data_IF_802422765479
#
_entry.id   IF_802422765479
#
_cell.length_a   1.000
_cell.length_b   1.000
_cell.length_c   1.000
_cell.angle_alpha   90.00
_cell.angle_beta   90.00
_cell.angle_gamma   90.00
#
_symmetry.space_group_name_H-M   'P 1'
#
loop_
_entity.id
_entity.type
_entity.pdbx_description
1 polymer ?
#
# COMPACT_ATOMS: atom_id res chain seq x y z
N UNK A 1 5.48 17.87 7.94
CA UNK A 1 5.03 17.05 8.76
C UNK A 1 6.05 15.25 8.61
N UNK A 2 6.36 15.53 9.83
CA UNK A 2 6.78 13.57 9.73
C UNK A 2 5.42 12.85 9.84
N UNK A 3 5.32 12.13 8.81
CA UNK A 3 4.55 10.44 8.86
C UNK A 3 5.36 9.45 8.99
N UNK A 4 4.51 8.41 9.33
CA UNK A 4 4.64 7.01 9.77
C UNK A 4 4.35 6.34 8.69
N UNK A 5 4.77 5.12 7.69
CA UNK A 5 4.41 4.25 6.62
C UNK A 5 4.48 2.92 6.84
N UNK A 6 3.02 2.68 7.01
CA UNK A 6 2.81 0.92 7.31
C UNK A 6 2.00 0.51 6.07
N UNK A 7 3.14 -1.10 6.17
CA UNK A 7 3.22 -1.10 4.18
C UNK A 7 2.70 -3.16 5.16
N UNK A 8 1.43 -3.06 4.44
CA UNK A 8 1.10 -4.34 4.74
C UNK A 8 0.78 -5.28 3.66
N UNK A 9 1.39 -6.67 4.01
CA UNK A 9 1.54 -7.79 2.98
C UNK A 9 2.99 -7.00 2.22
N UNK A 10 4.29 -8.20 2.49
CA UNK A 10 5.23 -7.61 2.38
C UNK A 10 5.91 -8.79 0.44
N UNK A 11 4.49 -8.75 0.07
CA UNK A 11 4.96 -9.34 -1.10
C UNK A 11 5.73 -8.95 -2.90
N UNK A 12 5.04 -9.48 -3.47
CA UNK A 12 5.77 -8.62 -4.44
C UNK A 12 5.61 -7.09 -5.25
N UNK A 13 4.48 -6.85 -4.52
CA UNK A 13 4.57 -5.26 -4.45
C UNK A 13 5.05 -4.73 -3.46
N UNK A 14 4.61 -4.93 -2.30
CA UNK A 14 4.76 -4.45 -0.94
C UNK A 14 6.15 -4.38 -0.42
N UNK A 15 6.76 -5.27 -0.55
CA UNK A 15 8.45 -5.15 -0.09
C UNK A 15 9.25 -4.73 -0.85
N UNK A 16 9.15 -4.50 -2.71
CA UNK A 16 9.74 -3.52 -3.28
C UNK A 16 9.29 -1.90 -2.78
N UNK A 17 7.88 -2.21 -2.31
CA UNK A 17 7.87 -0.65 -2.16
C UNK A 17 8.52 -0.14 -0.93
N UNK A 18 8.40 -1.47 -0.14
CA UNK A 18 8.94 -0.61 1.19
C UNK A 18 10.73 -0.39 1.39
N UNK A 19 11.37 -1.04 0.43
CA UNK A 19 12.78 -0.32 0.10
C UNK A 19 12.71 0.69 -0.71
N UNK A 20 11.77 0.79 -1.63
CA UNK A 20 12.11 2.23 -2.45
C UNK A 20 11.55 3.32 -1.34
N UNK A 21 10.44 2.81 -0.82
CA UNK A 21 10.26 4.17 0.12
C UNK A 21 11.46 4.31 1.85
N UNK A 22 11.98 3.20 2.25
CA UNK A 22 12.77 3.34 3.25
C UNK A 22 14.30 4.33 2.29
N UNK A 23 15.02 3.76 1.26
CA UNK A 23 15.34 4.24 0.36
C UNK A 23 15.56 5.60 0.23
N UNK A 24 14.28 6.47 0.17
CA UNK A 24 14.23 7.66 0.15
C UNK A 24 13.89 8.61 1.40
N UNK A 25 14.34 8.17 2.53
CA UNK A 25 14.84 8.32 3.31
C UNK A 25 13.37 7.90 4.90
N UNK A 26 12.24 7.03 4.52
CA UNK A 26 11.00 7.69 4.66
C UNK A 26 11.34 6.27 6.09
N UNK A 27 10.34 6.86 7.52
CA UNK A 27 10.49 5.61 8.31
C UNK A 27 9.53 4.52 7.83
N UNK A 28 9.64 3.45 7.41
CA UNK A 28 8.78 2.39 7.11
C UNK A 28 8.64 1.15 7.82
N UNK A 29 7.73 0.80 8.61
CA UNK A 29 7.20 -0.59 9.33
C UNK A 29 6.84 -1.46 7.90
N UNK A 30 7.46 -2.42 7.68
CA UNK A 30 6.86 -3.46 6.96
C UNK A 30 5.68 -4.72 7.61
N UNK A 31 4.76 -4.92 7.34
CA UNK A 31 4.04 -5.60 8.31
C UNK A 31 3.72 -6.57 7.18
N UNK A 32 3.67 -8.01 7.87
CA UNK A 32 2.99 -9.41 7.49
C UNK A 32 2.77 -10.26 8.19
N UNK A 33 1.56 -10.84 7.59
CA UNK A 33 1.14 -12.01 8.91
C UNK A 33 1.71 -13.21 8.66
N UNK A 34 2.12 -13.65 7.52
CA UNK A 34 3.16 -14.62 7.33
C UNK A 34 4.80 -14.45 8.27
N UNK A 35 4.88 -15.11 9.58
CA UNK A 35 5.94 -15.01 10.55
C UNK A 35 7.20 -15.44 9.56
N UNK A 36 7.05 -16.70 9.20
CA UNK A 36 8.51 -17.07 7.87
C UNK A 36 8.59 -15.78 6.97
N UNK A 37 8.10 -15.09 6.78
CA UNK A 37 8.10 -14.56 5.46
C UNK A 37 8.81 -12.98 6.65
N UNK A 38 8.55 -12.57 7.67
CA UNK A 38 9.24 -11.73 8.40
C UNK A 38 10.58 -12.53 8.78
N UNK A 39 10.51 -13.25 9.59
CA UNK A 39 12.14 -14.09 9.81
C UNK A 39 12.86 -14.35 8.72
N UNK A 40 12.73 -14.62 7.64
CA UNK A 40 13.59 -14.70 6.32
C UNK A 40 14.01 -12.70 6.29
N UNK A 41 12.82 -12.23 6.19
CA UNK A 41 13.74 -10.63 6.01
C UNK A 41 14.25 -10.27 6.81
N UNK A 42 14.40 -10.72 8.21
CA UNK A 42 15.10 -9.97 9.57
C UNK A 42 16.79 -10.52 9.58
N UNK A 43 16.90 -12.00 8.67
CA UNK A 43 18.03 -12.37 7.86
C UNK A 43 18.84 -12.46 6.65
N UNK A 44 18.18 -11.41 6.39
CA UNK A 44 18.32 -10.82 4.94
C UNK A 44 17.92 -11.81 3.59
N UNK A 45 17.14 -13.08 3.92
CA UNK A 45 17.21 -14.21 3.20
C UNK A 45 15.74 -13.32 2.07
N UNK A 46 15.96 -12.91 0.89
CA UNK A 46 15.27 -12.56 -0.11
C UNK A 46 14.52 -13.80 -0.89
N UNK A 47 13.43 -13.20 -1.89
CA UNK A 47 13.02 -14.23 -2.87
C UNK A 47 13.90 -13.96 -4.11
N UNK A 48 14.57 -14.78 -4.89
CA UNK A 48 15.08 -14.77 -6.20
C UNK A 48 14.65 -13.71 -6.65
N UNK A 49 13.61 -13.15 -6.65
CA UNK A 49 12.64 -11.76 -7.50
C UNK A 49 13.06 -10.32 -6.76
N UNK A 50 13.53 -10.64 -6.07
CA UNK A 50 14.45 -9.76 -4.72
C UNK A 50 15.52 -9.08 -4.78
N UNK A 51 16.06 -9.91 -5.28
CA UNK A 51 17.76 -10.29 -5.13
C UNK A 51 18.44 -9.13 -5.34
N UNK A 52 17.82 -8.31 -6.58
CA UNK A 52 18.50 -7.28 -7.12
C UNK A 52 18.19 -5.70 -6.04
N UNK A 53 17.48 -6.04 -5.24
CA UNK A 53 17.00 -4.92 -4.11
C UNK A 53 18.06 -5.13 -3.19
N UNK A 54 18.38 -6.46 -2.82
CA UNK A 54 19.07 -6.94 -1.83
C UNK A 54 20.52 -5.88 -1.10
N UNK A 55 21.13 -5.20 -2.15
CA UNK A 55 22.03 -4.01 -1.18
C UNK A 55 20.93 -2.52 -0.62
N UNK A 56 20.06 -2.41 -1.18
CA UNK A 56 19.48 -1.17 -0.89
C UNK A 56 18.92 -1.92 0.73
N UNK A 57 17.98 -2.83 0.49
CA UNK A 57 17.12 -3.26 1.79
C UNK A 57 18.44 -3.11 3.09
N UNK A 58 19.44 -3.87 2.94
CA UNK A 58 20.46 -4.02 3.74
C UNK A 58 20.69 -2.78 4.23
N UNK A 59 21.43 -1.41 3.11
CA UNK A 59 21.12 -0.57 4.23
C UNK A 59 20.35 0.48 4.61
N UNK A 60 18.96 0.10 3.89
CA UNK A 60 18.03 0.80 4.96
C UNK A 60 18.11 0.09 6.17
N UNK A 61 18.02 -1.21 6.35
CA UNK A 61 17.93 -2.00 7.96
C UNK A 61 19.03 -1.10 8.62
N UNK A 62 19.96 -1.06 7.89
CA UNK A 62 21.34 -0.36 9.28
C UNK A 62 20.78 0.89 9.71
N UNK A 63 20.56 1.82 8.48
CA UNK A 63 20.09 2.95 8.87
C UNK A 63 18.58 2.88 9.41
N UNK A 64 18.02 1.96 10.23
CA UNK A 64 16.65 2.03 11.08
C UNK A 64 15.72 2.24 10.15
N UNK A 65 15.74 2.61 8.67
CA UNK A 65 14.51 2.91 8.30
C UNK A 65 13.46 2.05 8.04
N UNK A 66 13.71 0.87 7.70
CA UNK A 66 13.17 -0.43 7.92
C UNK A 66 12.56 -1.35 8.79
N UNK A 67 11.73 -1.29 9.68
CA UNK A 67 11.08 -2.04 10.37
C UNK A 67 10.36 -3.35 10.29
N UNK A 68 10.45 -4.25 10.72
CA UNK A 68 9.49 -5.22 10.26
C UNK A 68 8.76 -5.99 11.60
N UNK A 69 7.05 -5.95 11.43
CA UNK A 69 6.63 -6.21 12.37
C UNK A 69 4.95 -7.21 11.77
N UNK A 70 4.90 -8.37 12.43
CA UNK A 70 3.65 -8.94 12.31
C UNK A 70 2.06 -8.05 12.65
N UNK A 71 1.83 -6.88 13.40
CA UNK A 71 1.19 -6.25 13.53
C UNK A 71 1.08 -5.04 13.33
N UNK A 72 0.26 -3.99 13.52
CA UNK A 72 0.67 -2.30 13.48
C UNK A 72 0.89 -1.97 14.73
N UNK A 73 1.80 -1.22 14.42
CA UNK A 73 1.33 -0.35 15.88
C UNK A 73 1.18 0.95 16.44
N UNK A 74 0.36 1.45 17.54
CA UNK A 74 0.60 2.75 18.10
C UNK A 74 1.05 3.68 17.63
N UNK A 75 1.02 5.24 17.24
CA UNK A 75 1.63 6.65 16.82
C UNK A 75 1.32 7.20 17.45
N UNK A 76 2.15 8.34 17.88
CA UNK A 76 2.07 9.68 18.01
C UNK A 76 1.63 10.57 17.11
N UNK A 77 2.53 10.48 15.54
CA UNK A 77 2.79 10.87 14.42
C UNK A 77 1.24 10.95 13.27
N UNK A 78 1.10 11.34 12.85
CA UNK A 78 -0.02 10.77 11.65
C UNK A 78 0.80 8.85 11.14
N UNK A 79 0.06 8.26 10.26
CA UNK A 79 0.03 7.56 9.70
C UNK A 79 -0.41 7.12 8.42
N UNK A 80 0.04 6.62 7.11
CA UNK A 80 0.02 6.17 5.95
C UNK A 80 -0.12 4.82 6.06
N UNK A 81 -1.01 4.30 5.95
CA UNK A 81 -1.25 2.16 5.55
C UNK A 81 -0.98 2.40 3.95
N UNK A 82 -0.75 1.45 3.79
CA UNK A 82 -0.75 0.98 2.33
C UNK A 82 -0.99 -0.36 2.28
N UNK A 83 -1.75 -0.57 1.49
CA UNK A 83 -2.21 -1.86 1.74
C UNK A 83 -1.92 -3.05 0.14
N UNK A 84 -0.93 -3.91 0.21
CA UNK A 84 -0.07 -4.55 -0.98
C UNK A 84 -0.60 -5.99 -0.64
N UNK A 85 -1.37 -6.47 0.39
CA UNK A 85 -2.13 -8.02 0.83
C UNK A 85 -2.87 -8.43 -0.72
N UNK A 86 -2.32 -9.78 -0.67
CA UNK A 86 -3.05 -10.63 -1.71
C UNK A 86 -4.66 -10.18 -2.38
N UNK A 87 -5.04 -10.83 -3.39
CA UNK A 87 -6.35 -10.43 -3.47
C UNK A 87 -6.73 -11.90 -4.35
N UNK A 88 -6.95 -13.25 -4.12
CA UNK A 88 -7.19 -13.86 -4.35
C UNK A 88 -8.78 -14.43 -5.26
N UNK A 89 -8.80 -15.06 -5.82
CA UNK A 89 -9.70 -15.80 -6.83
C UNK A 89 -11.23 -16.20 -5.80
N UNK A 90 -12.11 -15.48 -6.24
CA UNK A 90 -13.16 -15.37 -5.38
C UNK A 90 -13.68 -16.80 -5.24
N UNK A 91 -14.41 -17.11 -4.32
CA UNK A 91 -14.68 -18.68 -4.13
C UNK A 91 -16.32 -19.21 -3.31
N UNK A 92 -16.64 -20.10 -3.30
CA UNK A 92 -18.12 -20.00 -2.60
C UNK A 92 -17.80 -19.19 -1.08
N UNK A 93 -16.85 -19.60 -0.75
CA UNK A 93 -16.29 -19.34 0.90
C UNK A 93 -15.21 -18.19 0.84
N UNK A 94 -14.66 -17.93 0.19
CA UNK A 94 -13.75 -16.58 0.16
C UNK A 94 -13.83 -15.45 -0.48
N UNK A 95 -14.03 -14.75 -0.27
CA UNK A 95 -13.97 -13.23 -1.14
C UNK A 95 -12.65 -12.98 -1.63
N UNK A 96 -12.99 -12.33 -2.38
CA UNK A 96 -11.42 -11.27 -3.64
C UNK A 96 -11.06 -10.05 -2.71
N UNK A 97 -11.74 -9.84 -1.77
CA UNK A 97 -11.28 -8.35 -1.00
C UNK A 97 -10.95 -9.29 0.58
N UNK A 98 -10.66 -9.81 1.21
CA UNK A 98 -11.02 -10.85 2.32
C UNK A 98 -9.75 -10.38 3.08
N UNK A 99 -8.49 -10.36 2.60
CA UNK A 99 -7.26 -9.83 2.97
C UNK A 99 -7.04 -8.23 3.15
N UNK A 100 -7.48 -7.67 2.27
CA UNK A 100 -7.94 -6.21 1.90
C UNK A 100 -8.70 -5.55 3.45
N UNK A 101 -9.93 -6.07 4.17
CA UNK A 101 -10.50 -6.15 4.92
C UNK A 101 -9.64 -6.35 6.03
N UNK A 102 -8.96 -7.34 6.22
CA UNK A 102 -8.69 -7.66 7.47
C UNK A 102 -7.25 -6.67 7.39
N UNK A 103 -6.34 -6.63 6.42
CA UNK A 103 -5.38 -5.33 6.58
C UNK A 103 -6.23 -4.22 6.98
N UNK A 104 -7.13 -3.99 6.75
CA UNK A 104 -7.66 -2.42 7.12
C UNK A 104 -8.26 -2.69 8.64
N UNK A 105 -8.88 -3.53 8.88
CA UNK A 105 -9.49 -3.66 10.13
C UNK A 105 -8.20 -3.14 11.17
N UNK A 106 -7.02 -4.34 10.86
CA UNK A 106 -6.01 -4.31 11.97
C UNK A 106 -5.18 -3.09 11.35
N UNK A 107 -4.92 -2.25 10.62
CA UNK A 107 -4.54 -0.82 10.93
C UNK A 107 -5.62 0.14 11.82
N UNK A 108 -6.67 -0.22 11.24
CA UNK A 108 -8.04 1.37 12.38
C UNK A 108 -8.00 0.65 13.98
N UNK A 109 -6.91 -0.74 14.38
CA UNK A 109 -7.07 -1.20 15.62
C UNK A 109 -5.98 0.01 16.23
N UNK A 110 -5.30 0.91 15.93
CA UNK A 110 -4.37 1.12 15.99
C UNK A 110 -4.35 3.22 15.07
N UNK A 111 -5.47 3.49 14.88
CA UNK A 111 -5.63 4.57 14.12
C UNK A 111 -6.46 5.64 14.74
N UNK A 112 -5.72 7.08 14.26
CA UNK A 112 -6.58 8.09 14.78
C UNK A 112 -6.56 8.88 13.74
N UNK A 113 -7.55 9.99 14.28
CA UNK A 113 -7.66 11.51 13.13
C UNK A 113 -6.70 11.85 12.67
N UNK A 114 -6.68 12.11 11.26
CA UNK A 114 -5.45 12.38 10.35
C UNK A 114 -4.71 11.40 9.99
N UNK A 115 -4.85 9.57 10.13
CA UNK A 115 -4.44 8.80 9.25
C UNK A 115 -5.05 8.37 8.30
N UNK A 116 -4.36 8.30 7.21
CA UNK A 116 -4.59 7.85 5.39
C UNK A 116 -4.48 6.13 5.62
N UNK A 117 -5.66 5.81 4.42
CA UNK A 117 -5.64 4.36 3.76
C UNK A 117 -5.16 4.44 2.12
N UNK A 118 -3.90 3.74 1.88
CA UNK A 118 -3.92 3.62 0.67
C UNK A 118 -4.27 2.27 0.00
N UNK A 119 -4.76 2.15 -0.60
CA UNK A 119 -5.28 0.46 -1.29
C UNK A 119 -4.35 0.39 -2.71
N UNK A 120 -3.56 -0.30 -2.71
CA UNK A 120 -2.74 -0.74 -3.54
C UNK A 120 -2.92 -1.87 -4.27
N UNK A 121 -3.69 -2.82 -3.64
CA UNK A 121 -3.90 -4.15 -4.14
C UNK A 121 -5.10 -3.84 -4.93
N UNK A 122 -5.18 -5.03 -6.20
CA UNK A 122 -5.91 -5.01 -7.06
C UNK A 122 -7.23 -5.65 -6.85
N UNK A 123 -8.54 -4.77 -6.62
CA UNK A 123 -9.65 -5.07 -5.36
C UNK A 123 -10.63 -4.96 -7.17
N UNK A 124 -11.69 -5.52 -6.38
CA UNK A 124 -13.26 -5.68 -7.49
C UNK A 124 -14.05 -3.85 -7.44
N UNK A 125 -14.70 -3.84 -8.45
CA UNK A 125 -15.11 -1.99 -8.25
C UNK A 125 -16.53 -2.57 -7.12
N UNK A 126 -16.28 -1.20 -6.83
CA UNK A 126 -16.97 -0.97 -5.38
C UNK A 126 -16.41 -1.22 -3.63
N UNK A 127 -14.93 -1.77 -3.91
CA UNK A 127 -14.30 -2.25 -2.89
C UNK A 127 -14.03 -1.11 -1.75
N UNK A 128 -13.97 0.07 -2.63
CA UNK A 128 -13.29 1.13 -1.53
C UNK A 128 -14.44 1.77 -1.08
N UNK A 129 -15.48 1.60 -1.62
CA UNK A 129 -16.74 2.06 -0.96
C UNK A 129 -17.22 0.95 0.36
N UNK A 130 -17.03 -0.22 0.25
CA UNK A 130 -16.81 -1.25 1.38
C UNK A 130 -15.99 -0.96 2.51
N UNK A 131 -14.57 -0.44 2.16
CA UNK A 131 -13.71 -0.01 3.05
C UNK A 131 -14.02 1.12 3.72
N UNK A 132 -14.55 2.36 3.10
CA UNK A 132 -14.85 3.60 3.76
C UNK A 132 -16.14 3.36 4.48
N UNK A 133 -17.17 2.26 4.17
CA UNK A 133 -18.30 1.56 5.40
C UNK A 133 -17.45 1.36 6.78
N UNK A 134 -16.21 0.54 6.57
CA UNK A 134 -15.99 -0.39 7.30
C UNK A 134 -15.27 1.01 8.50
N UNK A 135 -14.35 1.83 7.66
CA UNK A 135 -14.11 3.17 8.41
C UNK A 135 -14.89 4.10 8.92
N UNK A 136 -16.11 4.21 8.41
CA UNK A 136 -16.63 5.15 8.99
C UNK A 136 -17.37 4.49 10.11
N UNK A 137 -17.86 3.50 10.36
CA UNK A 137 -18.56 2.26 11.13
C UNK A 137 -16.79 2.24 12.84
N UNK A 138 -16.25 2.75 12.54
CA UNK A 138 -15.39 2.55 13.79
C UNK A 138 -15.09 4.08 13.92
N UNK A 139 -15.92 4.73 13.68
CA UNK A 139 -16.54 6.27 13.73
C UNK A 139 -15.45 7.53 13.29
N UNK A 140 -14.70 7.28 12.61
CA UNK A 140 -13.84 7.92 11.55
C UNK A 140 -15.33 9.12 10.24
N UNK A 141 -14.66 10.03 10.37
CA UNK A 141 -15.13 10.80 8.88
C UNK A 141 -14.14 10.56 7.64
N UNK A 142 -14.35 10.19 6.66
CA UNK A 142 -13.90 9.76 5.55
C UNK A 142 -14.00 11.05 4.74
N UNK A 143 -12.48 11.64 4.48
CA UNK A 143 -12.24 12.98 3.60
C UNK A 143 -12.66 14.06 4.91
N UNK A 144 -12.76 13.84 5.89
CA UNK A 144 -13.05 14.59 6.51
C UNK A 144 -11.12 14.53 7.98
N UNK A 145 -11.50 13.54 9.18
CA UNK A 145 -10.26 13.49 10.21
C UNK A 145 -9.66 11.90 8.99
N UNK A 146 -9.98 11.58 8.47
CA UNK A 146 -9.66 10.13 7.87
C UNK A 146 -9.51 10.02 6.48
N UNK A 147 -8.35 9.54 5.69
CA UNK A 147 -8.04 9.76 4.23
C UNK A 147 -8.38 8.31 3.77
N UNK A 148 -8.65 7.87 2.67
CA UNK A 148 -9.00 7.07 1.62
C UNK A 148 -8.54 6.91 0.27
N UNK A 149 -7.50 6.56 -0.29
CA UNK A 149 -7.21 6.35 -1.43
C UNK A 149 -6.79 4.76 -2.00
N UNK A 150 -7.16 4.77 -3.21
CA UNK A 150 -6.97 4.16 -4.35
C UNK A 150 -5.72 4.20 -5.20
N UNK A 151 -4.58 3.36 -5.07
CA UNK A 151 -3.50 3.30 -6.50
C UNK A 151 -3.40 2.28 -6.84
N UNK A 152 -4.07 1.25 -7.32
CA UNK A 152 -3.43 0.16 -8.00
C UNK A 152 -2.16 0.42 -8.44
N UNK A 153 -1.37 -1.07 -8.16
CA UNK A 153 0.00 -0.97 -9.07
C UNK A 153 -0.09 -2.13 -10.14
N UNK A 154 0.98 -0.95 -11.02
CA UNK A 154 0.98 -1.15 -12.71
C UNK A 154 2.00 -1.57 -13.18
N UNK A 155 2.77 -2.20 -12.30
CA UNK A 155 4.07 -2.95 -12.67
C UNK A 155 3.93 -4.25 -13.73
N UNK A 156 4.31 -4.50 -14.99
CA UNK A 156 4.13 -5.43 -15.96
C UNK A 156 5.81 -6.45 -15.56
N UNK A 157 5.99 -7.74 -15.12
CA UNK A 157 6.90 -8.05 -14.58
C UNK A 157 7.70 -8.58 -16.43
N UNK A 158 6.65 -8.65 -16.88
CA UNK A 158 7.29 -9.05 -18.56
C UNK A 158 7.76 -7.94 -19.16
N UNK A 159 7.17 -6.69 -19.08
CA UNK A 159 7.41 -5.75 -19.94
C UNK A 159 8.67 -4.60 -19.39
N UNK A 160 10.32 -4.29 -20.21
CA UNK A 160 11.29 -4.09 -19.54
C UNK A 160 11.44 -2.26 -20.15
N UNK A 161 10.45 -1.59 -20.31
CA UNK A 161 10.69 -0.39 -20.98
C UNK A 161 9.56 0.08 -20.13
N UNK A 162 8.84 -0.36 -19.44
CA UNK A 162 7.71 0.48 -18.49
C UNK A 162 7.79 0.10 -17.49
N UNK A 163 9.14 0.54 -16.28
CA UNK A 163 9.13 -0.04 -14.74
C UNK A 163 8.14 1.08 -14.07
N UNK A 164 8.44 0.63 -12.70
CA UNK A 164 7.92 1.34 -11.43
C UNK A 164 7.87 2.98 -11.44
N UNK A 165 9.00 2.89 -12.10
CA UNK A 165 9.49 5.30 -12.12
C UNK A 165 8.79 5.69 -13.27
N UNK A 166 8.37 4.80 -14.57
CA UNK A 166 7.55 5.85 -15.92
C UNK A 166 6.48 5.32 -15.69
N UNK A 167 5.71 4.40 -15.10
CA UNK A 167 4.10 4.57 -15.31
C UNK A 167 3.18 5.52 -14.50
N UNK A 168 2.52 5.91 -15.56
CA UNK A 168 1.30 6.95 -15.04
C UNK A 168 0.61 6.16 -14.15
N UNK A 169 0.51 6.46 -12.80
CA UNK A 169 -0.87 5.44 -12.07
C UNK A 169 -2.16 6.58 -11.85
N UNK A 170 -3.24 5.78 -11.74
CA UNK A 170 -4.81 6.30 -11.61
C UNK A 170 -4.81 6.17 -9.83
N UNK A 171 -5.26 7.80 -9.94
CA UNK A 171 -5.79 7.69 -7.65
C UNK A 171 -6.87 8.00 -7.82
N UNK A 172 -7.60 7.77 -6.72
CA UNK A 172 -8.50 8.13 -5.97
C UNK A 172 -8.18 8.46 -5.14
N UNK A 173 -8.79 9.77 -4.14
CA UNK A 173 -8.66 9.91 -2.57
C UNK A 173 -9.79 10.67 -2.66
N UNK A 174 -9.84 10.55 -1.09
CA UNK A 174 -12.02 11.02 -0.62
C UNK A 174 -11.39 12.76 -0.15
N UNK A 175 -10.15 13.10 -0.60
CA UNK A 175 -10.31 14.83 -0.24
C UNK A 175 -8.91 14.91 -0.64
N UNK A 176 -8.58 16.61 -0.57
CA UNK A 176 -6.98 16.92 -1.21
C UNK A 176 -5.93 16.55 -0.42
N UNK A 177 -6.26 16.51 0.65
CA UNK A 177 -4.83 16.69 1.90
C UNK A 177 -4.46 14.88 1.83
N UNK A 178 -5.44 14.40 1.27
CA UNK A 178 -4.84 12.81 1.54
C UNK A 178 -4.16 12.46 0.12
N UNK A 179 -4.59 13.14 -0.92
CA UNK A 179 -4.00 13.11 -2.33
C UNK A 179 -2.46 13.83 -2.02
N UNK A 180 -3.02 15.04 -1.65
CA UNK A 180 -0.83 15.36 -1.47
C UNK A 180 -0.40 14.78 -0.55
N UNK A 181 -0.96 14.22 0.52
CA UNK A 181 0.14 12.97 1.21
C UNK A 181 0.38 11.98 0.09
N UNK A 182 -0.88 11.08 -0.51
CA UNK A 182 -0.25 9.76 -1.90
C UNK A 182 0.77 10.65 -2.58
N UNK A 183 0.69 12.03 -2.88
CA UNK A 183 1.53 12.53 -4.08
C UNK A 183 3.23 12.72 -3.60
N UNK A 184 2.89 13.15 -2.49
CA UNK A 184 4.38 13.38 -1.80
C UNK A 184 5.20 11.59 -1.74
N UNK A 185 4.18 10.46 -1.58
CA UNK A 185 4.27 9.49 -0.93
C UNK A 185 5.06 8.97 -2.34
N UNK A 186 4.35 8.98 -3.34
CA UNK A 186 4.45 8.34 -5.20
C UNK A 186 5.31 9.32 -5.84
N UNK A 187 5.89 10.57 -5.50
CA UNK A 187 6.99 10.90 -5.83
C UNK A 187 8.30 10.04 -6.03
N UNK A 188 8.62 10.04 -4.67
CA UNK A 188 9.72 8.80 -4.66
C UNK A 188 9.73 7.83 -5.21
N UNK A 189 8.12 7.06 -5.80
CA UNK A 189 7.95 5.74 -6.12
C UNK A 189 7.86 5.41 -7.94
N UNK A 190 7.48 6.72 -8.16
CA UNK A 190 7.12 7.10 -9.81
C UNK A 190 7.03 8.25 -9.80
N UNK A 191 8.07 9.28 -9.83
CA UNK A 191 8.05 10.72 -9.73
C UNK A 191 7.18 11.31 -9.26
N UNK A 192 5.90 10.86 -9.28
CA UNK A 192 4.86 11.52 -8.53
C UNK A 192 3.57 11.81 -10.00
N UNK A 193 4.15 11.17 -10.58
CA UNK A 193 3.35 10.73 -12.01
C UNK A 193 1.63 9.96 -11.83
N UNK A 194 1.19 10.48 -11.14
CA UNK A 194 -0.35 10.62 -10.76
C UNK A 194 -1.34 10.96 -11.76
N UNK A 195 -2.24 10.19 -12.22
CA UNK A 195 -3.75 10.49 -12.76
C UNK A 195 -5.06 10.58 -11.94
N UNK A 196 -5.36 11.73 -11.12
CA UNK A 196 -6.80 11.64 -10.27
C UNK A 196 -7.82 11.67 -10.83
N UNK A 197 -8.74 10.83 -10.11
CA UNK A 197 -9.76 10.30 -10.90
C UNK A 197 -11.01 11.14 -9.14
N UNK A 198 -11.75 11.28 -10.14
CA UNK A 198 -13.01 12.09 -8.99
C UNK A 198 -13.67 10.66 -8.32
N UNK A 199 -13.64 9.42 -8.87
CA UNK A 199 -14.65 8.67 -8.25
C UNK A 199 -13.73 7.52 -7.95
N UNK A 200 -13.60 6.52 -6.62
CA UNK A 200 -13.01 5.10 -6.78
C UNK A 200 -13.58 4.33 -8.00
N UNK A 201 -14.61 4.10 -8.03
CA UNK A 201 -15.11 3.22 -9.23
C UNK A 201 -14.47 3.44 -10.51
N UNK A 202 -13.98 4.73 -10.96
CA UNK A 202 -13.45 5.32 -11.90
C UNK A 202 -12.48 4.27 -12.05
N UNK A 203 -11.74 4.17 -11.05
CA UNK A 203 -9.74 3.80 -10.65
C UNK A 203 -9.69 2.11 -10.80
N UNK A 204 -11.06 1.88 -9.90
CA UNK A 204 -11.10 0.60 -9.91
C UNK A 204 -11.64 -0.32 -11.15
N UNK A 205 -12.28 0.55 -12.36
CA UNK A 205 -12.42 0.10 -13.32
C UNK A 205 -11.31 0.11 -14.43
N UNK A 206 -10.51 1.38 -14.34
CA UNK A 206 -9.36 1.48 -15.14
C UNK A 206 -8.55 0.51 -14.85
N UNK A 207 -8.11 -0.08 -13.80
CA UNK A 207 -7.56 -0.99 -13.19
C UNK A 207 -7.65 -2.77 -13.60
N UNK A 208 -9.15 -2.62 -13.80
CA UNK A 208 -10.44 -4.21 -14.27
C UNK A 208 -9.72 -4.04 -15.85
N UNK A 209 -10.17 -2.97 -16.10
CA UNK A 209 -9.62 -2.96 -18.13
C UNK A 209 -7.93 -3.22 -18.60
N UNK A 210 -7.13 -2.51 -17.55
CA UNK A 210 -5.78 -2.79 -17.87
C UNK A 210 -5.51 -4.37 -17.47
N UNK A 211 -5.85 -4.87 -17.02
CA UNK A 211 -5.70 -6.70 -16.06
C UNK A 211 -6.10 -7.22 -17.63
N UNK A 212 -7.35 -7.17 -18.07
CA UNK A 212 -7.79 -7.73 -18.95
C UNK A 212 -7.39 -7.99 -20.56
N UNK A 213 -6.55 -6.87 -20.96
CA UNK A 213 -6.06 -6.12 -22.24
C UNK A 213 -4.38 -7.01 -22.03
N UNK A 214 -3.94 -7.30 -20.78
CA UNK A 214 -2.41 -7.99 -20.60
C UNK A 214 -2.78 -9.31 -20.72
#
# INVERSE_FOLDING_TARGET
KSISIEIFGLGYVGFPLTVRLASAGFQVTGIDVNQERIQRLENNKLMDSEIHLEKEYIDCRQKNNIKLESKPSNSTIPKVGIICVPTPIPTKNISSDIFVKSAVESFLNCSKPGDVIILESSIEVGTTEIISNIIKNRGFEVGKNFGVCFCPERIDPSNKEWGIENIPRVIYCSDNSSFDIAKGIYLHVNGGNLLKVNSPKIAEIVKSFENAFR
#
